data_IF_559905089569
#
_entry.id   IF_559905089569
#
_cell.length_a   1.000
_cell.length_b   1.000
_cell.length_c   1.000
_cell.angle_alpha   90.00
_cell.angle_beta   90.00
_cell.angle_gamma   90.00
#
_symmetry.space_group_name_H-M   'P 1'
#
loop_
_entity.id
_entity.type
_entity.pdbx_description
1 polymer ?
#
# COMPACT_ATOMS: atom_id res chain seq x y z
N UNK A 1 6.75 8.50 15.56
CA UNK A 1 7.60 8.00 13.81
C UNK A 1 7.09 6.98 13.85
N UNK A 2 6.90 6.55 12.71
CA UNK A 2 6.57 5.66 11.53
C UNK A 2 7.55 4.76 10.89
N UNK A 3 8.20 5.66 10.61
CA UNK A 3 9.65 5.61 9.55
C UNK A 3 10.33 4.09 9.68
N UNK A 4 10.54 3.93 8.53
CA UNK A 4 11.61 2.94 8.26
C UNK A 4 12.55 3.12 6.85
N UNK A 5 13.23 3.24 7.71
CA UNK A 5 14.65 3.89 6.51
C UNK A 5 15.99 3.25 6.08
N UNK A 6 15.55 2.16 5.38
CA UNK A 6 16.56 1.10 4.32
C UNK A 6 17.44 2.16 3.76
N UNK A 7 18.94 2.35 4.23
CA UNK A 7 20.09 3.23 3.53
C UNK A 7 20.95 1.96 2.50
N UNK A 8 20.45 1.11 2.13
CA UNK A 8 20.85 0.05 0.94
C UNK A 8 19.59 -0.34 0.34
N UNK A 9 18.31 0.09 0.50
CA UNK A 9 17.14 0.20 -0.81
C UNK A 9 17.19 1.56 -1.29
N UNK A 10 16.58 1.84 -2.44
CA UNK A 10 15.84 3.11 -3.35
C UNK A 10 14.36 3.04 -2.70
N UNK A 11 14.47 3.94 -2.52
CA UNK A 11 12.58 4.94 -2.46
C UNK A 11 11.64 3.95 -3.74
N UNK A 12 10.63 3.41 -3.71
CA UNK A 12 10.09 2.78 -4.70
C UNK A 12 9.92 4.29 -5.57
N UNK A 13 9.59 4.05 -7.32
CA UNK A 13 9.45 5.19 -7.82
C UNK A 13 8.69 4.31 -9.20
N UNK A 14 8.53 5.56 -9.99
CA UNK A 14 7.87 5.17 -10.84
C UNK A 14 8.06 6.13 -12.02
N UNK A 15 8.53 5.44 -13.12
CA UNK A 15 9.08 6.79 -14.37
C UNK A 15 7.54 5.87 -15.40
N UNK A 16 7.13 7.56 -15.89
CA UNK A 16 6.54 7.44 -16.80
C UNK A 16 6.78 8.33 -18.18
N UNK A 17 6.39 7.64 -19.27
CA UNK A 17 6.92 8.06 -20.50
C UNK A 17 5.41 8.48 -21.51
N UNK A 18 5.52 9.80 -21.41
CA UNK A 18 4.12 10.27 -21.80
C UNK A 18 4.65 11.14 -23.16
N UNK A 19 3.34 10.87 -24.09
CA UNK A 19 3.78 11.43 -25.49
C UNK A 19 3.16 13.19 -25.67
N UNK A 20 2.96 13.91 -26.36
CA UNK A 20 3.27 15.29 -26.72
C UNK A 20 1.40 15.71 -26.40
N UNK A 21 0.46 14.98 -26.72
CA UNK A 21 -0.81 14.91 -26.47
C UNK A 21 -0.74 14.44 -24.52
N UNK A 22 -0.13 13.84 -24.03
CA UNK A 22 -0.52 13.87 -22.42
C UNK A 22 -0.61 12.40 -22.56
N UNK A 23 -0.57 11.60 -22.94
CA UNK A 23 -1.33 10.30 -22.98
C UNK A 23 0.23 9.62 -22.75
N UNK A 24 -0.16 8.77 -21.78
CA UNK A 24 0.86 7.75 -21.01
C UNK A 24 1.17 6.61 -22.35
N UNK A 25 2.27 6.40 -22.68
CA UNK A 25 3.42 5.36 -23.85
C UNK A 25 3.82 4.21 -22.29
N UNK A 26 4.47 4.44 -21.78
CA UNK A 26 4.76 3.48 -20.89
C UNK A 26 5.17 3.78 -19.67
N UNK A 27 5.56 3.23 -18.73
CA UNK A 27 5.30 3.33 -17.16
C UNK A 27 6.50 1.83 -16.60
N UNK A 28 7.07 2.42 -16.03
CA UNK A 28 8.42 1.47 -15.29
C UNK A 28 7.93 1.84 -13.84
N UNK A 29 7.38 0.67 -12.69
CA UNK A 29 7.26 0.76 -11.80
C UNK A 29 8.27 -0.09 -10.68
N UNK A 30 8.90 0.47 -10.09
CA UNK A 30 9.92 -0.15 -9.19
C UNK A 30 9.34 0.00 -7.71
N UNK A 31 8.53 -0.60 -7.59
CA UNK A 31 8.22 -0.97 -6.15
C UNK A 31 8.29 -2.38 -5.43
N UNK A 32 9.26 -2.72 -5.66
CA UNK A 32 9.21 -4.29 -5.07
C UNK A 32 9.61 -3.80 -3.87
N UNK A 33 10.23 -2.78 -3.30
CA UNK A 33 10.43 -2.71 -1.39
C UNK A 33 9.19 -2.77 -0.82
N UNK A 34 7.73 -2.45 -1.71
CA UNK A 34 6.44 -2.80 -0.63
C UNK A 34 6.53 -4.04 -0.46
N UNK A 35 6.17 -4.82 -1.43
CA UNK A 35 6.02 -6.22 -1.40
C UNK A 35 6.98 -6.85 -0.23
N UNK A 36 7.96 -6.29 0.06
CA UNK A 36 9.29 -6.62 0.81
C UNK A 36 9.04 -5.97 2.84
N UNK A 37 8.86 -5.21 2.11
CA UNK A 37 9.08 -4.52 3.58
C UNK A 37 7.40 -4.20 4.14
N UNK A 38 6.27 -4.13 3.31
CA UNK A 38 4.86 -3.78 4.06
C UNK A 38 4.36 -4.91 5.24
N UNK A 39 4.33 -6.93 4.79
CA UNK A 39 4.13 -7.35 5.65
C UNK A 39 4.34 -7.47 7.11
N UNK A 40 5.78 -6.89 6.85
CA UNK A 40 6.66 -6.99 8.21
C UNK A 40 6.07 -5.79 9.11
N UNK A 41 6.32 -4.14 8.00
CA UNK A 41 5.70 -3.28 8.72
C UNK A 41 4.78 -3.26 9.43
N UNK A 42 3.29 -3.49 8.74
CA UNK A 42 2.30 -3.59 9.67
C UNK A 42 1.91 -4.62 10.99
N UNK A 43 2.60 -5.09 11.11
CA UNK A 43 3.66 -6.06 12.71
C UNK A 43 3.76 -5.04 13.69
N UNK A 44 3.98 -3.83 13.28
CA UNK A 44 5.07 -2.74 14.25
C UNK A 44 3.80 -2.49 14.91
N UNK A 45 4.35 -2.17 16.17
CA UNK A 45 3.55 -1.86 18.04
C UNK A 45 2.89 -0.41 17.36
N UNK A 46 4.51 0.35 16.69
CA UNK A 46 3.45 1.95 16.23
C UNK A 46 2.31 1.86 15.58
N UNK A 47 2.44 1.22 14.64
CA UNK A 47 1.49 0.94 13.43
C UNK A 47 0.05 0.17 14.07
N UNK A 48 -0.13 -0.57 15.00
CA UNK A 48 -1.23 -1.36 15.62
C UNK A 48 -1.67 0.12 16.58
N UNK A 49 -0.52 0.73 17.39
CA UNK A 49 -1.04 2.37 18.26
C UNK A 49 -1.61 3.29 17.15
N UNK A 50 -1.21 3.33 15.88
CA UNK A 50 -1.91 4.73 15.15
C UNK A 50 -2.89 3.91 14.86
N UNK A 51 -3.51 2.95 14.27
CA UNK A 51 -4.80 2.22 13.73
C UNK A 51 -5.68 2.36 14.66
N UNK A 52 -5.55 1.55 16.33
CA UNK A 52 -6.29 1.80 17.61
C UNK A 52 -6.72 3.37 17.70
N UNK A 53 -5.87 4.34 17.19
CA UNK A 53 -6.09 5.44 17.91
C UNK A 53 -7.14 6.38 16.41
N UNK A 54 -7.40 5.85 15.40
CA UNK A 54 -7.83 6.44 14.10
C UNK A 54 -9.36 5.91 14.26
N UNK A 55 -10.23 6.86 13.72
CA UNK A 55 -11.47 6.49 13.67
C UNK A 55 -11.70 6.00 12.39
N UNK A 56 -10.75 5.98 11.28
CA UNK A 56 -11.16 5.23 9.99
C UNK A 56 -10.04 5.10 9.76
N UNK A 57 -9.49 4.07 8.18
CA UNK A 57 -7.70 3.66 7.58
C UNK A 57 -8.36 4.30 6.34
N UNK A 58 -7.33 4.88 5.86
CA UNK A 58 -7.34 4.75 4.43
C UNK A 58 -6.11 3.98 3.93
N UNK A 59 -6.04 3.01 3.10
CA UNK A 59 -5.31 2.15 1.96
C UNK A 59 -5.02 2.34 0.40
N UNK A 60 -3.92 1.56 -0.05
CA UNK A 60 -4.20 1.66 -1.58
C UNK A 60 -4.28 -0.05 -1.76
N UNK A 61 -4.30 -0.30 -2.99
CA UNK A 61 -3.83 -1.39 -3.77
C UNK A 61 -2.17 -1.88 -4.13
N UNK A 62 -1.51 -0.44 -3.51
CA UNK A 62 -0.48 -0.70 -4.03
C UNK A 62 0.42 -1.51 -3.10
N UNK A 63 -0.39 -1.52 -1.44
CA UNK A 63 0.08 -2.40 -0.30
C UNK A 63 -0.26 -4.22 -1.23
N UNK A 64 0.79 -4.96 -0.48
CA UNK A 64 0.52 -6.57 -0.73
C UNK A 64 -0.57 -7.20 0.33
N UNK A 65 -1.22 -8.15 -0.55
CA UNK A 65 -2.20 -8.67 -0.01
C UNK A 65 -2.25 -8.68 1.69
N UNK A 66 -1.10 -9.71 1.99
CA UNK A 66 -0.77 -10.17 3.10
C UNK A 66 -1.05 -9.13 3.70
N UNK A 67 -0.39 -7.23 3.72
CA UNK A 67 0.06 -6.15 3.87
C UNK A 67 -2.03 -5.97 4.64
N UNK A 68 -2.36 -5.73 3.21
CA UNK A 68 -3.86 -5.27 3.57
C UNK A 68 -4.54 -6.75 4.65
N UNK A 69 -4.66 -7.49 4.38
CA UNK A 69 -5.27 -8.33 4.96
C UNK A 69 -5.07 -8.32 6.67
N UNK A 70 -3.98 -8.16 6.95
CA UNK A 70 -3.50 -7.84 8.10
C UNK A 70 -4.12 -6.20 8.93
N UNK A 71 -3.73 -5.43 7.62
CA UNK A 71 -4.53 -3.77 8.64
C UNK A 71 -6.03 -4.35 8.57
N UNK A 72 -7.06 -4.62 8.00
CA UNK A 72 -7.96 -4.87 7.49
C UNK A 72 -8.26 -5.41 9.17
N UNK A 73 -7.42 -6.49 9.47
CA UNK A 73 -7.94 -7.43 10.33
C UNK A 73 -7.75 -6.44 12.31
N UNK A 74 -6.61 -5.72 11.83
CA UNK A 74 -6.19 -4.18 12.67
C UNK A 74 -6.97 -3.16 12.83
N UNK A 75 -8.10 -3.16 11.96
CA UNK A 75 -9.33 -2.21 11.91
C UNK A 75 -10.18 -2.65 12.85
N UNK A 76 -10.50 -3.70 13.49
CA UNK A 76 -11.35 -4.45 14.24
C UNK A 76 -12.64 -3.47 13.88
N UNK A 77 -13.21 -3.38 12.57
CA UNK A 77 -14.63 -3.07 12.04
C UNK A 77 -14.82 -1.42 12.78
N UNK A 78 -13.44 -0.73 12.71
CA UNK A 78 -13.62 0.77 11.93
C UNK A 78 -13.70 0.53 10.33
N UNK A 79 -14.25 1.67 9.79
CA UNK A 79 -13.90 2.35 8.42
C UNK A 79 -12.92 1.99 7.66
N UNK A 80 -13.02 0.94 6.57
CA UNK A 80 -11.43 0.96 6.10
C UNK A 80 -12.06 1.41 4.60
N UNK A 81 -10.90 2.33 3.46
CA UNK A 81 -11.34 2.99 2.57
C UNK A 81 -10.06 2.49 2.07
N UNK A 82 -10.31 2.12 0.52
CA UNK A 82 -9.31 1.51 -0.13
C UNK A 82 -9.10 2.42 -1.77
N UNK A 83 -8.03 2.69 -2.33
CA UNK A 83 -7.84 3.04 -3.57
C UNK A 83 -7.56 2.28 -4.15
N UNK A 84 -8.67 2.11 -5.16
CA UNK A 84 -7.86 0.73 -6.52
C UNK A 84 -6.73 0.81 -7.12
N UNK A 85 -5.93 1.70 -7.08
CA UNK A 85 -4.71 1.97 -7.75
C UNK A 85 -4.83 1.68 -9.07
N UNK A 86 -4.91 0.64 -9.85
CA UNK A 86 -5.00 0.33 -11.24
C UNK A 86 -6.15 -1.10 -11.19
N UNK A 87 -6.36 -1.47 -12.50
CA UNK A 87 -6.88 -2.20 -13.06
C UNK A 87 -6.01 -3.64 -12.96
N UNK A 88 -4.54 -3.86 -12.71
CA UNK A 88 -3.63 -5.14 -11.72
C UNK A 88 -3.77 -5.05 -10.69
N UNK A 89 -3.60 -3.83 -9.63
CA UNK A 89 -3.62 -3.76 -8.58
C UNK A 89 -4.71 -4.44 -7.44
N UNK A 90 -5.51 -3.59 -7.80
CA UNK A 90 -7.50 -4.05 -7.79
C UNK A 90 -7.25 -5.18 -6.84
N UNK A 91 -7.30 -6.31 -7.66
CA UNK A 91 -7.78 -7.71 -7.19
C UNK A 91 -6.44 -8.27 -5.68
N UNK A 92 -6.25 -7.22 -5.40
CA UNK A 92 -5.62 -7.27 -3.95
C UNK A 92 -5.92 -7.04 -3.08
N UNK A 93 -7.26 -6.08 -3.68
CA UNK A 93 -8.53 -6.39 -2.65
C UNK A 93 -9.57 -7.58 -2.21
N UNK A 94 -9.65 -8.34 -3.25
CA UNK A 94 -10.55 -9.10 -3.60
C UNK A 94 -10.72 -10.33 -2.56
N UNK A 95 -9.82 -10.37 -2.03
CA UNK A 95 -10.13 -11.66 -0.93
C UNK A 95 -10.67 -10.56 0.84
N UNK A 96 -10.75 -8.83 0.63
CA UNK A 96 -11.10 -8.13 1.65
C UNK A 96 -12.24 -8.03 1.36
N UNK A 97 -13.06 -8.36 0.56
CA UNK A 97 -14.48 -7.89 0.17
C UNK A 97 -15.21 -9.36 0.10
N UNK A 98 -15.86 -9.52 1.49
CA UNK A 98 -17.23 -10.40 1.83
C UNK A 98 -17.90 -9.88 2.08
#
# INVERSE_FOLDING_TARGET
DLSVVFLDRTTPSYTALIDAEGELIVGLADMALYDLAFPKQIRRSKVREAIAAADAILCDANLPTAALERLVALAGGRPVFAIAVSPAKVVRLAPLLS
#
